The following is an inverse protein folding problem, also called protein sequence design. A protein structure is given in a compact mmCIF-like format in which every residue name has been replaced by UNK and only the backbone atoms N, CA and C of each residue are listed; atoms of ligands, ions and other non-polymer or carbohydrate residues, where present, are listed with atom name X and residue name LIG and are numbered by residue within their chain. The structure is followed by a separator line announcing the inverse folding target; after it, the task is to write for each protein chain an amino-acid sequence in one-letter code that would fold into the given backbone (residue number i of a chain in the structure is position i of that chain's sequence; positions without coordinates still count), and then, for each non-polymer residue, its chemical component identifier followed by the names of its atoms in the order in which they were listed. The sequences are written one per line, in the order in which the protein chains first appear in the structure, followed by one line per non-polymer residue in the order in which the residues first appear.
data_IF_389266684082
#
_entry.id   IF_389266684082
#
_cell.length_a   1.000
_cell.length_b   1.000
_cell.length_c   1.000
_cell.angle_alpha   90.00
_cell.angle_beta   90.00
_cell.angle_gamma   90.00
#
_symmetry.space_group_name_H-M   'P 1'
#
loop_
_entity.id
_entity.type
_entity.pdbx_description
1 polymer ?
#
# COMPACT_ATOMS: atom_id res chain seq x y z
N UNK A 1 -4.19 60.05 -50.15
CA UNK A 1 -4.21 58.56 -50.71
C UNK A 1 -3.59 57.96 -49.37
N UNK A 2 -4.27 56.94 -49.63
CA UNK A 2 -4.39 55.59 -48.40
C UNK A 2 -3.89 55.47 -47.39
N UNK A 3 -4.79 55.62 -46.06
CA UNK A 3 -4.66 55.28 -44.85
C UNK A 3 -5.01 53.79 -45.19
N UNK A 4 -3.60 53.27 -44.77
CA UNK A 4 -4.15 51.38 -44.64
C UNK A 4 -4.36 50.98 -43.34
N UNK A 5 -5.84 50.63 -43.51
CA UNK A 5 -6.53 50.04 -42.26
C UNK A 5 -5.81 48.41 -42.27
N UNK A 6 -5.17 48.68 -41.49
CA UNK A 6 -4.64 47.20 -40.65
C UNK A 6 -5.58 46.13 -40.44
N UNK A 7 -6.54 45.85 -41.21
CA UNK A 7 -7.40 44.58 -40.35
C UNK A 7 -6.66 43.74 -39.41
N UNK A 8 -6.68 43.94 -38.40
CA UNK A 8 -6.23 42.72 -37.42
C UNK A 8 -7.74 41.35 -37.48
N UNK A 9 -7.38 40.58 -38.50
CA UNK A 9 -8.15 39.70 -38.57
C UNK A 9 -8.29 38.85 -37.11
N UNK A 10 -9.76 38.36 -36.64
CA UNK A 10 -9.53 37.94 -35.55
C UNK A 10 -8.69 36.34 -35.97
N UNK A 11 -7.89 35.90 -35.12
CA UNK A 11 -7.07 34.89 -35.33
C UNK A 11 -7.88 33.67 -34.51
N UNK A 12 -7.99 33.04 -35.88
CA UNK A 12 -9.19 31.88 -35.65
C UNK A 12 -8.00 30.67 -34.79
N UNK A 13 -8.81 30.02 -33.93
CA UNK A 13 -7.97 28.85 -32.88
C UNK A 13 -7.60 28.02 -34.22
N UNK A 14 -6.01 27.86 -34.34
CA UNK A 14 -5.73 26.58 -35.00
C UNK A 14 -5.87 25.47 -34.43
N UNK A 15 -6.59 24.74 -35.26
CA UNK A 15 -6.75 23.01 -34.53
C UNK A 15 -5.52 22.17 -34.37
N UNK A 16 -4.60 22.41 -34.94
CA UNK A 16 -2.95 21.74 -34.32
C UNK A 16 -2.67 21.59 -33.20
N UNK A 17 -2.78 23.47 -32.63
CA UNK A 17 -2.47 24.08 -31.27
C UNK A 17 -3.38 23.01 -30.45
N UNK A 18 -4.67 23.31 -30.39
CA UNK A 18 -5.61 23.04 -29.88
C UNK A 18 -5.69 21.25 -29.49
N UNK A 19 -5.31 20.63 -30.48
CA UNK A 19 -4.54 18.76 -30.34
C UNK A 19 -3.81 18.89 -29.28
N UNK A 20 -2.57 19.82 -30.28
CA UNK A 20 -1.45 19.52 -29.33
C UNK A 20 -1.26 19.77 -27.88
N UNK A 21 -1.99 21.09 -27.37
CA UNK A 21 -2.27 21.07 -25.83
C UNK A 21 -2.73 20.02 -25.48
N UNK A 22 -3.97 19.52 -25.27
CA UNK A 22 -5.32 18.19 -25.84
C UNK A 22 -3.69 17.13 -25.28
N UNK A 23 -3.61 17.03 -26.05
CA UNK A 23 -2.08 15.66 -26.25
C UNK A 23 -1.14 16.20 -25.10
N UNK A 24 -0.99 17.12 -24.62
CA UNK A 24 0.03 17.49 -23.48
C UNK A 24 -0.87 17.58 -22.03
N UNK A 25 -1.50 17.68 -22.29
CA UNK A 25 -2.92 17.39 -20.99
C UNK A 25 -3.89 17.45 -21.38
N UNK A 26 -5.12 15.81 -21.48
CA UNK A 26 -6.22 16.17 -22.16
C UNK A 26 -7.15 17.08 -21.48
N UNK A 27 -7.91 18.37 -22.16
CA UNK A 27 -8.53 19.77 -21.37
C UNK A 27 -8.04 20.58 -21.74
N UNK A 28 -6.40 20.90 -22.08
CA UNK A 28 -6.21 22.08 -22.38
C UNK A 28 -6.30 22.86 -23.90
N UNK A 29 -6.47 21.94 -24.62
CA UNK A 29 -7.11 22.39 -26.45
C UNK A 29 -8.34 22.91 -26.11
N UNK A 30 -9.53 22.17 -25.35
CA UNK A 30 -10.90 22.51 -24.79
C UNK A 30 -10.74 24.53 -24.47
N UNK A 31 -9.49 24.64 -23.10
CA UNK A 31 -9.93 25.83 -22.90
C UNK A 31 -9.11 26.66 -23.64
N UNK A 32 -8.12 26.27 -24.70
CA UNK A 32 -7.97 27.32 -25.27
C UNK A 32 -8.97 27.75 -26.75
N UNK A 33 -9.93 27.01 -27.36
CA UNK A 33 -10.97 26.77 -27.84
C UNK A 33 -12.29 27.14 -26.78
N UNK A 34 -12.12 28.39 -25.75
CA UNK A 34 -12.79 29.05 -24.79
C UNK A 34 -14.05 28.21 -24.20
N UNK A 35 -13.48 26.31 -24.45
CA UNK A 35 -14.79 25.59 -23.64
C UNK A 35 -13.73 25.17 -22.01
N UNK A 36 -13.98 26.03 -21.17
CA UNK A 36 -13.50 26.06 -20.25
C UNK A 36 -14.10 24.09 -18.91
N UNK A 37 -15.27 24.26 -19.22
CA UNK A 37 -16.04 23.22 -19.04
C UNK A 37 -15.56 22.15 -19.37
N UNK A 38 -15.66 21.86 -20.72
CA UNK A 38 -15.14 20.74 -21.58
C UNK A 38 -13.60 20.18 -21.01
N UNK A 39 -12.99 21.39 -21.30
CA UNK A 39 -11.54 20.92 -20.53
C UNK A 39 -11.36 20.42 -19.26
N UNK A 40 -12.17 21.25 -18.17
CA UNK A 40 -12.34 20.43 -16.87
C UNK A 40 -12.18 19.35 -16.82
N UNK A 41 -13.55 18.56 -17.49
CA UNK A 41 -14.23 17.23 -17.49
C UNK A 41 -13.40 16.09 -17.70
N UNK A 42 -12.63 16.42 -18.98
CA UNK A 42 -11.16 15.77 -19.03
C UNK A 42 -9.94 15.84 -18.71
N UNK A 43 -9.19 16.65 -17.82
CA UNK A 43 -8.53 16.76 -17.39
C UNK A 43 -8.91 16.08 -15.75
N UNK A 44 -9.93 16.20 -15.15
CA UNK A 44 -10.58 15.84 -13.60
C UNK A 44 -10.38 14.12 -14.29
N UNK A 45 -11.20 13.87 -15.16
CA UNK A 45 -10.95 12.17 -15.76
C UNK A 45 -10.07 11.69 -15.97
N UNK A 46 -8.77 12.44 -16.90
CA UNK A 46 -7.12 11.48 -16.55
C UNK A 46 -6.77 11.72 -15.00
N UNK A 47 -6.57 12.90 -14.31
CA UNK A 47 -5.96 12.94 -13.05
C UNK A 47 -6.48 12.40 -12.16
N UNK A 48 -7.81 11.52 -11.78
CA UNK A 48 -8.68 10.98 -11.44
C UNK A 48 -8.00 9.12 -11.73
N UNK A 49 -8.44 9.26 -13.03
CA UNK A 49 -7.14 7.66 -13.15
C UNK A 49 -5.97 7.47 -13.11
N UNK A 50 -5.26 8.28 -13.78
CA UNK A 50 -4.17 8.24 -13.01
C UNK A 50 -3.48 8.30 -11.43
N UNK A 51 -4.57 8.79 -10.86
CA UNK A 51 -4.71 8.78 -9.85
C UNK A 51 -4.72 7.28 -8.99
N UNK A 52 -5.78 6.66 -9.81
CA UNK A 52 -6.26 5.03 -9.24
C UNK A 52 -5.53 4.43 -9.52
N UNK A 53 -4.50 4.86 -10.84
CA UNK A 53 -3.45 3.62 -11.33
C UNK A 53 -2.79 3.56 -10.43
N UNK A 54 -1.71 4.86 -10.01
CA UNK A 54 -1.15 5.08 -8.57
C UNK A 54 -1.56 4.18 -7.63
N UNK A 55 -2.31 4.38 -7.08
CA UNK A 55 -3.12 3.55 -6.12
C UNK A 55 -2.95 1.46 -6.24
N UNK A 56 -3.50 1.73 -7.39
CA UNK A 56 -2.99 0.35 -8.03
C UNK A 56 -1.97 -0.55 -7.34
N UNK A 57 -0.55 0.44 -7.66
CA UNK A 57 0.92 -0.29 -7.75
C UNK A 57 1.17 -0.39 -6.40
N UNK A 58 0.42 0.30 -5.41
CA UNK A 58 0.47 0.01 -3.64
C UNK A 58 -0.32 -1.00 -3.40
N UNK A 59 -1.18 -1.64 -3.85
CA UNK A 59 -2.23 -2.85 -3.09
C UNK A 59 -2.09 -4.22 -4.09
N UNK A 60 -1.56 -4.85 -3.07
CA UNK A 60 -0.32 -6.22 -3.26
C UNK A 60 -1.41 -7.35 -3.75
N UNK A 61 -2.84 -7.22 -3.22
CA UNK A 61 -4.23 -7.63 -4.26
C UNK A 61 -4.81 -7.81 -5.59
N UNK A 62 -4.03 -6.44 -6.03
CA UNK A 62 -4.19 -6.16 -7.42
C UNK A 62 -3.85 -6.65 -8.46
N UNK A 63 -4.39 -7.72 -9.57
CA UNK A 63 -3.44 -8.08 -10.93
C UNK A 63 -2.65 -7.30 -11.60
N UNK A 64 -1.55 -6.67 -11.23
CA UNK A 64 -0.86 -5.41 -11.33
C UNK A 64 -0.99 -5.32 -13.16
N UNK A 65 -0.69 -6.44 -13.64
CA UNK A 65 -0.76 -6.39 -14.78
C UNK A 65 -1.83 -6.13 -16.17
N UNK A 66 -3.01 -6.81 -15.54
CA UNK A 66 -4.11 -6.74 -16.21
C UNK A 66 -4.81 -5.35 -15.62
N UNK A 67 -4.77 -5.10 -14.51
CA UNK A 67 -5.34 -3.62 -13.98
C UNK A 67 -4.68 -2.49 -14.60
N UNK A 68 -3.12 -2.50 -14.79
CA UNK A 68 -2.67 -1.66 -15.73
C UNK A 68 -2.76 -1.36 -16.99
N UNK A 69 -3.24 -2.23 -17.70
CA UNK A 69 -3.75 -2.70 -18.89
C UNK A 69 -4.54 -2.17 -19.00
N UNK A 70 -5.58 -2.45 -18.55
CA UNK A 70 -7.43 -1.40 -18.80
C UNK A 70 -7.38 0.04 -18.01
N UNK A 71 -6.52 0.35 -17.33
CA UNK A 71 -6.23 1.74 -16.85
C UNK A 71 -6.00 2.43 -17.99
N UNK A 72 -4.44 1.46 -18.56
CA UNK A 72 -3.60 2.75 -19.43
C UNK A 72 -4.93 2.75 -20.99
N UNK A 73 -5.31 1.98 -21.49
CA UNK A 73 -6.53 1.45 -22.32
C UNK A 73 -7.53 3.00 -22.30
N UNK A 74 -8.08 2.95 -21.04
CA UNK A 74 -8.96 4.12 -20.85
C UNK A 74 -8.38 4.97 -20.68
N UNK A 75 -7.07 5.10 -20.34
CA UNK A 75 -6.40 6.69 -20.47
C UNK A 75 -6.39 6.84 -21.71
N UNK A 76 -5.98 6.35 -22.94
CA UNK A 76 -5.35 6.08 -24.06
C UNK A 76 -6.35 6.88 -24.96
N UNK A 77 -7.54 5.58 -25.23
CA UNK A 77 -8.79 6.55 -24.98
C UNK A 77 -9.38 7.90 -24.88
N UNK A 78 -9.43 8.14 -23.47
CA UNK A 78 -9.43 9.62 -23.61
C UNK A 78 -8.62 10.48 -24.16
N UNK A 79 -7.58 10.19 -23.70
CA UNK A 79 -6.42 11.12 -24.79
C UNK A 79 -7.08 11.36 -25.89
N UNK A 80 -7.20 9.91 -26.79
CA UNK A 80 -7.70 10.61 -28.08
C UNK A 80 -8.97 10.74 -28.20
N UNK A 81 -9.91 10.29 -27.39
CA UNK A 81 -11.33 11.58 -27.66
C UNK A 81 -10.76 13.13 -27.18
N UNK A 82 -9.86 13.39 -26.22
CA UNK A 82 -9.84 14.71 -26.16
C UNK A 82 -9.28 15.59 -26.83
N UNK A 83 -8.01 15.31 -27.64
CA UNK A 83 -7.44 15.58 -28.79
C UNK A 83 -8.44 15.42 -30.25
N UNK A 84 -9.34 14.47 -30.73
CA UNK A 84 -10.00 14.76 -31.28
C UNK A 84 -11.32 16.04 -31.65
N UNK A 85 -11.45 15.77 -30.26
CA UNK A 85 -13.23 16.41 -29.88
C UNK A 85 -12.47 18.18 -29.69
N UNK A 86 -11.14 18.35 -29.42
CA UNK A 86 -10.80 19.99 -29.08
C UNK A 86 -10.61 19.94 -30.50
N UNK A 87 -9.44 19.35 -31.35
CA UNK A 87 -9.60 19.71 -32.65
C UNK A 87 -10.84 20.19 -33.62
N UNK A 88 -11.81 19.25 -33.40
CA UNK A 88 -13.09 19.63 -33.86
C UNK A 88 -13.76 20.76 -33.39
N UNK A 89 -13.70 21.29 -32.33
CA UNK A 89 -13.94 22.63 -31.40
C UNK A 89 -12.91 23.43 -32.09
N UNK A 90 -11.77 23.36 -31.66
CA UNK A 90 -11.30 24.54 -33.05
C UNK A 90 -11.43 24.86 -34.59
N UNK A 91 -11.83 23.90 -34.85
CA UNK A 91 -12.89 23.80 -36.32
C UNK A 91 -13.89 24.37 -36.32
N UNK A 92 -14.79 24.07 -35.72
CA UNK A 92 -15.88 25.34 -35.13
C UNK A 92 -16.19 26.82 -34.55
N UNK A 93 -14.27 26.37 -33.86
CA UNK A 93 -14.45 28.17 -33.97
C UNK A 93 -14.54 29.35 -34.95
N UNK A 94 -15.73 30.06 -34.90
CA UNK A 94 -15.99 30.97 -36.17
C UNK A 94 -14.70 32.01 -35.73
N UNK A 95 -14.55 33.15 -36.81
CA UNK A 95 -13.46 33.85 -37.10
C UNK A 95 -13.66 34.83 -35.64
N UNK A 96 -14.86 35.64 -35.36
CA UNK A 96 -15.22 36.66 -34.76
C UNK A 96 -14.63 36.20 -33.06
N UNK A 97 -14.06 35.17 -32.81
CA UNK A 97 -13.74 34.63 -31.35
C UNK A 97 -13.13 36.01 -30.92
N UNK A 98 -13.94 36.40 -29.72
CA UNK A 98 -13.19 36.84 -28.49
C UNK A 98 -12.71 36.19 -27.39
N UNK A 99 -10.94 36.45 -27.15
CA UNK A 99 -10.48 36.02 -26.41
C UNK A 99 -11.28 36.41 -24.82
N UNK A 100 -11.34 34.84 -24.21
CA UNK A 100 -11.94 35.66 -22.70
C UNK A 100 -10.73 35.15 -21.72
N UNK A 101 -10.70 36.08 -20.47
CA UNK A 101 -9.80 36.44 -19.44
C UNK A 101 -8.85 34.81 -19.28
N UNK A 102 -9.49 33.94 -19.34
CA UNK A 102 -8.56 32.86 -19.03
C UNK A 102 -7.61 31.95 -20.22
N UNK A 103 -7.68 32.90 -20.85
CA UNK A 103 -7.02 32.25 -22.02
C UNK A 103 -5.89 32.83 -22.10
N UNK A 104 -5.16 33.14 -20.79
CA UNK A 104 -3.75 33.71 -20.61
C UNK A 104 -2.92 31.96 -20.48
N UNK A 105 -1.61 32.69 -20.55
CA UNK A 105 -0.40 31.52 -20.79
C UNK A 105 -0.97 31.37 -19.19
N UNK A 106 -0.94 31.90 -18.41
CA UNK A 106 -0.85 31.55 -17.04
C UNK A 106 -1.58 30.12 -16.09
N UNK A 107 -2.72 30.56 -17.02
CA UNK A 107 -3.71 29.53 -16.63
C UNK A 107 -3.47 28.46 -16.84
N UNK A 108 -2.70 28.54 -18.11
CA UNK A 108 -2.70 26.43 -18.55
C UNK A 108 -1.41 25.94 -17.35
N UNK A 109 -0.08 27.21 -17.29
CA UNK A 109 0.24 26.80 -16.02
C UNK A 109 -0.16 26.31 -14.87
N UNK A 110 -1.02 26.56 -14.52
CA UNK A 110 -1.69 26.78 -13.32
C UNK A 110 -2.67 25.72 -13.10
N UNK A 111 -3.40 25.57 -14.29
CA UNK A 111 -4.22 23.77 -14.13
C UNK A 111 -3.04 22.80 -14.20
N UNK A 112 -2.12 22.67 -15.09
CA UNK A 112 -1.42 22.18 -15.14
C UNK A 112 -0.43 21.87 -13.73
N UNK A 113 -0.39 22.49 -12.87
CA UNK A 113 -0.03 22.70 -11.40
C UNK A 113 -1.15 21.88 -10.60
N UNK A 114 -2.06 22.67 -10.66
CA UNK A 114 -3.25 21.72 -10.16
C UNK A 114 -3.80 20.15 -10.32
N UNK A 115 -3.25 20.01 -11.68
CA UNK A 115 -3.32 18.06 -11.72
C UNK A 115 -2.63 17.56 -11.33
N UNK A 116 -1.14 18.40 -11.37
CA UNK A 116 -0.01 17.75 -11.15
C UNK A 116 0.13 17.29 -9.32
N UNK A 117 -0.52 18.38 -9.09
CA UNK A 117 -0.75 18.51 -7.49
C UNK A 117 -1.38 17.40 -6.68
N UNK A 118 -2.37 17.51 -7.63
CA UNK A 118 -3.62 16.93 -7.67
C UNK A 118 -3.33 14.94 -7.38
N UNK A 119 -2.67 14.85 -7.97
CA UNK A 119 -2.23 13.70 -8.85
C UNK A 119 -0.95 13.45 -7.43
N UNK A 120 0.54 14.37 -6.95
CA UNK A 120 1.05 13.81 -6.45
C UNK A 120 0.48 13.85 -4.65
N UNK A 121 -0.90 14.68 -4.43
CA UNK A 121 -1.52 14.87 -3.47
C UNK A 121 -1.84 13.38 -2.94
N UNK A 122 -2.95 13.05 -3.69
CA UNK A 122 -3.63 11.39 -3.41
C UNK A 122 -2.62 10.57 -3.24
N UNK A 123 -1.67 10.31 -4.15
CA UNK A 123 -0.43 9.19 -3.90
C UNK A 123 0.26 9.56 -2.88
N UNK A 124 0.73 10.57 -1.69
CA UNK A 124 0.73 10.95 -0.57
C UNK A 124 0.02 10.44 0.32
N UNK A 125 -1.26 10.75 0.06
CA UNK A 125 -2.43 10.72 0.85
C UNK A 125 -2.57 9.17 1.03
N UNK A 126 -2.38 7.92 0.18
CA UNK A 126 -2.36 6.94 -0.47
C UNK A 126 -1.06 6.32 0.51
N UNK A 127 -0.38 6.59 0.07
CA UNK A 127 0.91 6.17 0.68
C UNK A 127 1.13 6.15 2.44
N UNK A 128 0.14 7.72 2.87
CA UNK A 128 0.49 7.96 3.80
C UNK A 128 -0.82 7.08 5.41
N UNK A 129 -1.78 6.82 4.36
CA UNK A 129 -2.97 6.75 5.10
C UNK A 129 -3.27 4.32 5.43
N UNK A 130 -2.30 3.96 3.96
CA UNK A 130 -2.37 2.40 3.54
C UNK A 130 -1.34 1.91 3.63
N UNK A 131 -0.38 2.33 3.46
CA UNK A 131 1.21 1.50 3.52
C UNK A 131 2.06 2.50 4.29
N UNK A 132 2.76 1.69 5.35
CA UNK A 132 3.78 1.82 6.22
C UNK A 132 5.20 0.69 5.93
N UNK A 133 6.30 2.06 5.70
CA UNK A 133 7.56 1.03 5.64
C UNK A 133 7.74 0.66 6.99
N UNK A 134 8.80 -0.47 7.73
CA UNK A 134 9.12 -0.54 9.25
C UNK A 134 10.30 -1.36 8.87
N UNK A 135 11.73 -0.94 9.59
CA UNK A 135 13.00 -1.17 10.18
C UNK A 135 12.67 -1.81 10.82
N UNK A 136 13.06 -3.56 11.07
CA UNK A 136 12.87 -5.11 11.58
C UNK A 136 13.96 -4.46 12.57
N UNK A 137 14.11 -4.24 13.85
CA UNK A 137 15.56 -4.14 14.27
C UNK A 137 16.21 -5.24 15.05
N UNK A 138 15.50 -6.47 15.16
CA UNK A 138 15.54 -7.54 15.84
C UNK A 138 15.43 -8.59 15.05
N UNK A 139 15.89 -9.87 15.58
CA UNK A 139 15.41 -11.34 14.60
C UNK A 139 14.30 -11.83 15.50
N UNK A 140 13.22 -11.48 16.07
CA UNK A 140 12.02 -12.19 16.71
C UNK A 140 11.43 -12.41 15.76
N UNK A 141 11.16 -12.29 14.86
CA UNK A 141 10.44 -12.97 13.65
C UNK A 141 11.12 -13.60 12.45
N UNK A 142 12.67 -13.93 12.73
CA UNK A 142 13.18 -15.41 11.99
C UNK A 142 12.70 -16.63 12.22
N UNK A 143 13.08 -17.30 11.24
CA UNK A 143 13.13 -16.65 9.94
C UNK A 143 12.24 -16.36 9.40
N UNK A 144 11.25 -16.30 9.35
CA UNK A 144 10.42 -15.17 8.18
C UNK A 144 10.49 -13.64 7.94
N UNK A 145 11.62 -13.08 9.05
CA UNK A 145 11.57 -11.97 8.82
C UNK A 145 13.10 -11.50 9.38
N UNK A 146 14.02 -11.62 9.27
CA UNK A 146 15.65 -10.93 9.88
C UNK A 146 16.01 -10.07 9.57
N UNK A 147 16.96 -9.60 10.42
CA UNK A 147 17.49 -8.30 11.23
C UNK A 147 17.70 -7.38 10.04
N UNK A 148 17.44 -6.16 9.65
CA UNK A 148 17.78 -5.59 8.95
C UNK A 148 16.58 -5.31 7.65
N UNK A 149 15.80 -6.61 7.74
CA UNK A 149 14.48 -6.47 6.81
C UNK A 149 13.52 -4.86 6.84
N UNK A 150 13.54 -4.61 6.02
CA UNK A 150 12.15 -3.05 5.69
C UNK A 150 11.01 -3.78 5.45
N UNK A 151 9.98 -3.96 5.84
CA UNK A 151 8.58 -4.63 5.53
C UNK A 151 8.11 -3.85 5.44
N UNK A 152 6.44 -3.76 4.32
CA UNK A 152 5.34 -2.98 3.75
C UNK A 152 4.19 -3.73 5.01
N UNK A 153 3.83 -2.72 5.35
CA UNK A 153 2.67 -3.00 6.32
C UNK A 153 1.07 -2.38 5.59
N UNK A 154 0.53 -2.96 5.70
CA UNK A 154 -1.04 -2.61 5.51
C UNK A 154 -2.12 -1.78 6.55
N UNK A 155 -1.71 -0.81 6.59
CA UNK A 155 -2.55 -0.06 7.72
C UNK A 155 -4.43 -0.31 7.36
N UNK A 156 -4.88 -1.19 6.40
CA UNK A 156 -6.23 -0.96 5.77
C UNK A 156 -6.48 -2.25 5.84
N UNK A 157 -5.94 -3.48 6.30
CA UNK A 157 -5.92 -4.93 6.03
C UNK A 157 -7.45 -5.03 6.69
N UNK A 158 -7.69 -4.58 8.10
CA UNK A 158 -8.13 -5.09 9.01
C UNK A 158 -9.60 -4.03 8.62
N UNK A 159 -9.87 -2.74 7.89
CA UNK A 159 -11.29 -2.41 8.37
C UNK A 159 -12.45 -3.01 7.03
N UNK A 160 -11.67 -4.02 6.74
CA UNK A 160 -12.77 -5.03 5.83
C UNK A 160 -12.96 -6.63 5.81
N UNK A 161 -11.25 -6.87 6.13
CA UNK A 161 -11.49 -8.39 6.99
C UNK A 161 -11.13 -8.07 8.47
N UNK A 162 -11.77 -9.70 8.70
CA UNK A 162 -11.10 -10.00 10.10
C UNK A 162 -9.89 -10.64 10.63
N UNK A 163 -9.14 -10.16 11.60
CA UNK A 163 -8.03 -10.92 11.56
C UNK A 163 -7.89 -12.27 12.12
N UNK A 164 -6.72 -13.20 11.48
CA UNK A 164 -7.16 -14.22 11.15
C UNK A 164 -5.29 -15.16 11.92
N UNK A 165 -5.33 -16.65 12.48
CA UNK A 165 -4.37 -16.93 12.93
C UNK A 165 -3.57 -16.92 11.69
N UNK A 166 -2.41 -17.29 12.52
CA UNK A 166 -0.91 -16.72 11.28
C UNK A 166 -1.45 -15.75 10.71
N UNK A 167 -1.68 -14.59 10.85
CA UNK A 167 -1.17 -13.14 10.83
C UNK A 167 -0.38 -12.89 10.97
N UNK A 168 0.64 -12.25 10.59
CA UNK A 168 1.35 -10.96 11.31
C UNK A 168 1.40 -9.60 11.43
N UNK A 169 0.92 -8.96 12.23
CA UNK A 169 0.74 -7.86 12.63
C UNK A 169 1.40 -7.07 13.58
N UNK A 170 1.33 -5.57 13.51
CA UNK A 170 2.01 -4.47 14.19
C UNK A 170 1.59 -4.00 15.28
N UNK A 171 1.82 -3.60 15.87
CA UNK A 171 1.23 -3.09 17.11
C UNK A 171 1.69 -2.49 18.73
N UNK A 172 1.57 -1.37 19.33
CA UNK A 172 2.25 -0.74 19.99
C UNK A 172 2.15 -1.77 21.23
N UNK A 173 3.71 -1.80 21.82
CA UNK A 173 3.87 -3.01 22.91
C UNK A 173 3.09 -1.98 24.57
N UNK A 174 2.73 -2.87 24.47
CA UNK A 174 1.05 -2.95 26.18
C UNK A 174 2.21 -2.43 27.01
N UNK A 175 3.64 -3.07 27.44
CA UNK A 175 4.30 -2.49 28.38
C UNK A 175 5.14 -1.23 27.87
N UNK A 176 5.46 -0.91 26.87
CA UNK A 176 6.16 0.17 26.36
C UNK A 176 5.56 0.83 25.02
N UNK A 177 4.89 1.71 25.29
CA UNK A 177 3.79 2.48 23.82
C UNK A 177 4.62 3.19 22.98
N UNK A 178 5.81 3.37 23.58
CA UNK A 178 7.18 3.81 22.14
C UNK A 178 7.34 3.09 21.49
N UNK A 179 7.38 1.96 21.52
CA UNK A 179 7.74 0.43 21.20
C UNK A 179 6.90 0.10 19.97
N UNK A 180 7.47 -0.07 18.76
CA UNK A 180 6.33 -0.56 17.63
C UNK A 180 6.47 -2.12 17.91
N UNK A 181 5.97 -3.11 18.16
CA UNK A 181 6.29 -5.09 17.97
C UNK A 181 5.60 -5.02 16.37
N UNK A 182 6.09 -6.43 15.94
CA UNK A 182 5.44 -7.43 15.09
C UNK A 182 5.54 -8.55 15.33
N UNK A 183 4.88 -8.92 15.20
CA UNK A 183 4.37 -10.69 16.15
C UNK A 183 3.19 -11.19 15.24
N UNK A 184 3.36 -12.83 15.09
CA UNK A 184 2.07 -13.86 14.69
C UNK A 184 1.19 -13.87 15.54
N UNK A 185 -0.25 -13.66 15.06
CA UNK A 185 -1.12 -14.24 15.79
C UNK A 185 -1.28 -15.85 15.84
N UNK A 186 -1.32 -15.84 17.05
CA UNK A 186 -1.40 -17.54 16.82
C UNK A 186 -2.68 -18.06 17.81
N UNK A 187 -3.58 -17.50 17.98
CA UNK A 187 -5.03 -17.86 18.70
C UNK A 187 -5.23 -16.67 18.74
N UNK A 188 -6.96 -16.74 18.66
CA UNK A 188 -7.81 -15.53 18.71
C UNK A 188 -9.01 -15.62 19.97
N UNK A 189 -9.88 -14.80 20.04
CA UNK A 189 -10.83 -14.78 21.42
C UNK A 189 -11.36 -16.74 21.38
N UNK A 190 -11.46 -16.90 22.53
CA UNK A 190 -12.11 -18.14 23.02
C UNK A 190 -11.18 -19.33 23.27
N UNK A 191 -10.03 -19.04 22.33
CA UNK A 191 -9.03 -20.37 21.97
C UNK A 191 -8.24 -20.37 23.36
N UNK A 192 -7.44 -21.50 23.73
CA UNK A 192 -6.96 -21.87 24.64
C UNK A 192 -5.79 -22.26 24.32
N UNK A 193 -4.67 -21.58 24.75
CA UNK A 193 -3.23 -21.81 24.19
C UNK A 193 -2.35 -22.21 25.93
N UNK A 194 -1.90 -23.26 25.50
CA UNK A 194 -0.65 -23.93 26.43
C UNK A 194 0.53 -24.13 25.22
N UNK A 195 2.07 -24.42 25.83
CA UNK A 195 2.92 -24.95 25.23
C UNK A 195 2.71 -26.27 26.55
N UNK A 196 3.27 -27.33 25.74
CA UNK A 196 3.39 -28.07 26.24
C UNK A 196 4.61 -29.56 25.75
N UNK A 197 5.46 -29.75 26.45
CA UNK A 197 6.70 -29.97 26.18
C UNK A 197 7.59 -29.17 25.33
N UNK A 198 7.85 -27.98 25.24
CA UNK A 198 7.72 -26.47 24.07
C UNK A 198 7.34 -26.79 23.14
N UNK A 199 5.98 -27.60 22.92
CA UNK A 199 5.53 -27.91 21.73
C UNK A 199 4.19 -26.93 21.76
N UNK A 200 3.24 -25.81 21.36
CA UNK A 200 2.04 -24.98 21.30
C UNK A 200 1.12 -25.80 20.68
N UNK A 201 0.11 -25.77 21.64
CA UNK A 201 -1.25 -26.90 22.00
C UNK A 201 -2.26 -25.67 21.67
N UNK A 202 -3.18 -25.51 21.06
CA UNK A 202 -4.17 -24.79 20.88
C UNK A 202 -5.72 -25.58 21.01
N UNK A 203 -6.62 -25.36 21.80
CA UNK A 203 -7.65 -26.01 21.91
C UNK A 203 -7.35 -27.46 22.71
N UNK A 204 -6.33 -27.88 23.24
CA UNK A 204 -5.82 -29.50 23.47
C UNK A 204 -5.56 -29.79 22.03
N UNK A 205 -5.04 -29.47 21.06
CA UNK A 205 -4.46 -29.86 19.78
C UNK A 205 -3.52 -29.49 19.36
N UNK A 206 -1.90 -30.22 19.53
CA UNK A 206 -1.07 -29.89 19.45
C UNK A 206 -0.33 -29.28 18.17
N UNK A 207 0.13 -27.51 17.40
CA UNK A 207 0.05 -27.46 16.36
C UNK A 207 0.88 -28.50 15.34
N UNK A 208 0.61 -29.11 14.70
CA UNK A 208 1.44 -29.67 13.74
C UNK A 208 2.69 -28.77 12.98
N UNK A 209 3.95 -29.50 13.07
CA UNK A 209 5.07 -29.20 13.15
C UNK A 209 6.21 -30.34 12.03
N UNK A 210 6.67 -29.57 11.02
CA UNK A 210 7.86 -30.57 9.98
C UNK A 210 9.27 -30.22 10.75
N UNK A 211 10.11 -30.75 10.96
CA UNK A 211 11.65 -30.46 11.09
C UNK A 211 11.81 -30.22 10.09
N UNK A 212 13.12 -29.27 9.65
CA UNK A 212 13.92 -28.52 8.92
C UNK A 212 15.32 -28.48 9.56
N UNK A 213 15.99 -28.18 8.58
CA UNK A 213 17.68 -27.56 9.12
C UNK A 213 17.93 -26.53 9.87
N UNK A 214 18.89 -27.26 11.15
CA UNK A 214 18.84 -25.93 11.86
C UNK A 214 19.28 -25.03 10.94
N UNK A 215 18.90 -23.39 12.00
CA UNK A 215 19.65 -22.39 11.61
C UNK A 215 20.43 -22.00 12.86
N UNK A 216 21.41 -21.20 13.06
CA UNK A 216 22.06 -20.36 13.92
C UNK A 216 21.18 -18.68 13.47
N UNK A 217 20.71 -18.30 14.30
CA UNK A 217 20.45 -17.00 15.28
C UNK A 217 21.14 -16.25 15.61
N UNK A 218 21.39 -15.06 15.30
CA UNK A 218 21.67 -13.53 16.08
C UNK A 218 20.44 -13.12 16.50
N UNK A 219 20.97 -13.36 18.46
CA UNK A 219 20.14 -13.21 19.05
C UNK A 219 21.23 -12.13 19.75
N UNK A 220 20.77 -10.71 19.80
CA UNK A 220 21.76 -9.39 21.08
C UNK A 220 22.96 -9.69 20.25
N UNK A 221 23.08 -10.35 19.43
CA UNK A 221 24.41 -10.11 18.39
C UNK A 221 25.33 -11.75 18.87
N UNK A 222 24.46 -12.59 19.83
CA UNK A 222 25.22 -13.79 19.92
C UNK A 222 24.45 -14.74 19.31
N UNK A 223 25.31 -15.19 18.87
CA UNK A 223 24.97 -16.49 18.02
C UNK A 223 24.14 -17.49 18.60
N UNK A 224 23.20 -18.40 18.58
CA UNK A 224 22.16 -18.99 19.31
C UNK A 224 21.91 -20.42 18.15
N UNK A 225 21.88 -21.27 18.92
CA UNK A 225 21.98 -22.54 18.30
C UNK A 225 19.99 -22.71 18.69
N UNK A 226 19.25 -23.56 17.88
CA UNK A 226 18.30 -24.16 18.30
C UNK A 226 17.21 -25.32 16.84
N UNK A 227 16.70 -25.30 17.11
CA UNK A 227 15.93 -26.20 16.25
C UNK A 227 14.82 -25.30 15.55
N UNK A 228 14.12 -25.70 14.18
CA UNK A 228 13.84 -24.91 13.06
C UNK A 228 12.41 -26.15 12.76
N UNK A 229 11.49 -25.10 12.22
CA UNK A 229 10.31 -26.39 11.68
C UNK A 229 9.72 -25.03 10.82
N UNK A 230 8.49 -25.98 9.99
CA UNK A 230 7.56 -25.76 9.59
C UNK A 230 6.66 -25.95 10.15
N UNK A 231 5.66 -25.07 10.77
CA UNK A 231 4.67 -24.75 11.92
C UNK A 231 3.25 -24.44 10.88
N UNK A 232 2.42 -25.59 11.19
CA UNK A 232 0.96 -25.07 10.77
C UNK A 232 -0.57 -24.91 11.09
N UNK A 233 -0.82 -23.43 11.22
CA UNK A 233 -2.07 -23.23 12.08
C UNK A 233 -2.89 -22.73 11.67
N UNK A 234 -4.41 -23.58 11.34
CA UNK A 234 -5.09 -23.30 10.54
C UNK A 234 -4.78 -23.42 8.88
N UNK A 235 -5.11 -22.18 8.08
CA UNK A 235 -4.95 -22.19 6.40
C UNK A 235 -3.16 -21.42 6.46
N UNK A 236 -2.61 -21.14 7.87
CA UNK A 236 -0.91 -20.79 8.09
C UNK A 236 -0.25 -21.77 8.13
N UNK A 237 1.00 -21.49 6.94
CA UNK A 237 2.05 -22.13 7.34
C UNK A 237 3.22 -21.92 6.94
N UNK A 238 4.05 -21.87 7.97
CA UNK A 238 5.24 -20.85 8.22
C UNK A 238 6.50 -21.28 8.71
N UNK A 239 7.85 -20.88 9.16
CA UNK A 239 8.80 -21.52 9.63
C UNK A 239 8.98 -20.70 11.46
N UNK A 240 9.35 -21.80 11.91
CA UNK A 240 9.54 -21.52 13.60
C UNK A 240 10.48 -21.33 14.22
N UNK A 241 11.58 -20.69 15.03
CA UNK A 241 12.72 -21.21 15.21
C UNK A 241 12.85 -21.43 16.74
N UNK A 242 13.12 -22.28 17.36
CA UNK A 242 13.33 -22.73 19.23
C UNK A 242 14.63 -22.76 19.54
N UNK A 243 14.89 -21.96 19.98
CA UNK A 243 16.66 -21.74 20.92
C UNK A 243 16.66 -23.28 21.86
N UNK A 244 17.60 -24.09 21.76
CA UNK A 244 18.21 -25.10 23.00
C UNK A 244 17.79 -24.77 24.39
N UNK A 245 18.54 -23.46 24.43
CA UNK A 245 18.13 -23.15 25.77
C UNK A 245 16.50 -22.55 26.33
N UNK A 246 15.80 -22.51 25.43
CA UNK A 246 14.76 -22.30 26.01
C UNK A 246 13.84 -23.60 26.75
N UNK A 247 14.58 -24.55 26.44
CA UNK A 247 13.56 -25.60 27.51
C UNK A 247 12.48 -26.06 26.76
N UNK A 248 12.27 -27.20 27.62
CA UNK A 248 10.52 -27.67 27.27
C UNK A 248 9.92 -27.51 28.28
N UNK A 249 9.65 -25.84 28.36
CA UNK A 249 9.03 -25.48 29.34
C UNK A 249 7.74 -24.98 28.83
N UNK A 250 6.68 -25.75 29.80
CA UNK A 250 5.43 -25.68 30.06
C UNK A 250 4.92 -24.42 30.47
N UNK A 251 3.99 -24.10 29.66
CA UNK A 251 3.31 -22.17 29.92
C UNK A 251 1.78 -22.53 29.34
N UNK A 252 1.06 -21.91 30.72
CA UNK A 252 -0.88 -22.20 30.24
C UNK A 252 -0.63 -22.98 31.09
N UNK A 253 -2.41 -23.18 30.49
CA UNK A 253 -2.78 -23.22 30.08
C UNK A 253 -4.04 -21.79 29.83
N UNK A 254 -4.02 -20.76 29.09
CA UNK A 254 -4.73 -19.67 28.88
C UNK A 254 -5.76 -19.32 27.66
N UNK A 255 -6.81 -19.08 27.92
CA UNK A 255 -8.10 -18.43 27.62
C UNK A 255 -7.73 -17.52 26.71
N UNK A 256 -8.19 -16.92 25.07
CA UNK A 256 -7.87 -15.87 25.26
C UNK A 256 -9.43 -15.03 24.80
N UNK A 257 -9.53 -13.60 25.80
CA UNK A 257 -10.27 -13.33 25.31
C UNK A 257 -11.07 -13.28 24.86
N UNK A 258 -12.80 -12.74 24.71
CA UNK A 258 -13.24 -12.15 23.63
C UNK A 258 -12.70 -10.86 23.12
N UNK A 259 -12.40 -10.47 21.47
CA UNK A 259 -12.01 -9.52 21.02
C UNK A 259 -10.53 -9.21 21.40
N UNK A 260 -9.92 -10.13 21.77
CA UNK A 260 -8.22 -10.02 21.97
C UNK A 260 -7.98 -11.67 20.71
N UNK A 261 -6.76 -11.09 20.48
CA UNK A 261 -6.05 -12.43 20.06
C UNK A 261 -4.64 -12.48 20.55
N UNK A 262 -3.70 -13.70 20.69
CA UNK A 262 -2.37 -13.82 21.41
C UNK A 262 -1.51 -14.40 20.24
N UNK A 263 -0.43 -13.28 20.44
CA UNK A 263 0.57 -13.17 19.73
C UNK A 263 2.04 -13.69 20.05
N UNK A 264 2.79 -14.75 19.30
CA UNK A 264 4.11 -14.79 19.54
C UNK A 264 4.84 -14.79 18.37
N UNK A 265 6.09 -14.43 18.93
CA UNK A 265 7.25 -14.32 17.44
C UNK A 265 7.43 -15.75 16.70
N UNK A 266 8.01 -15.55 15.74
CA UNK A 266 8.50 -17.09 15.12
C UNK A 266 9.76 -17.36 15.72
N UNK A 267 11.00 -16.63 16.13
CA UNK A 267 11.55 -17.10 16.91
C UNK A 267 11.17 -17.28 18.32
N UNK A 268 10.83 -18.46 18.45
CA UNK A 268 10.44 -18.79 20.00
C UNK A 268 10.98 -18.43 21.51
N UNK A 269 12.09 -17.64 21.19
CA UNK A 269 12.95 -16.91 22.42
C UNK A 269 11.41 -16.14 23.29
N UNK A 270 11.75 -16.56 24.45
CA UNK A 270 10.25 -15.66 25.30
C UNK A 270 10.15 -14.43 25.83
N UNK A 271 11.43 -13.69 25.00
CA UNK A 271 10.88 -12.31 25.30
C UNK A 271 10.09 -11.78 23.94
N UNK A 272 9.21 -10.59 25.05
CA UNK A 272 8.21 -9.79 24.47
C UNK A 272 7.30 -10.32 23.45
N UNK A 273 6.74 -11.22 24.06
CA UNK A 273 5.05 -11.35 23.26
C UNK A 273 4.00 -12.06 24.09
N UNK A 274 2.81 -12.33 23.78
CA UNK A 274 1.72 -12.37 25.04
C UNK A 274 2.18 -13.56 25.86
N UNK A 275 2.85 -14.41 26.00
CA UNK A 275 3.44 -15.22 26.83
C UNK A 275 4.37 -13.87 27.91
N UNK A 276 4.45 -12.95 27.80
CA UNK A 276 4.94 -12.02 29.02
C UNK A 276 3.69 -11.01 29.34
N UNK A 277 2.94 -10.66 28.23
CA UNK A 277 2.24 -9.64 28.49
C UNK A 277 0.89 -9.81 28.19
N UNK A 278 0.13 -10.71 28.30
CA UNK A 278 -1.03 -11.19 28.20
C UNK A 278 -1.44 -11.31 26.26
N UNK A 279 -3.42 -11.26 26.48
CA UNK A 279 -3.83 -11.47 24.88
C UNK A 279 -3.58 -9.79 24.93
N UNK A 280 -3.89 -9.75 23.35
CA UNK A 280 -4.19 -7.89 22.47
C UNK A 280 -5.10 -7.97 22.66
N UNK A 281 -5.77 -6.50 22.49
CA UNK A 281 -7.37 -6.44 22.04
C UNK A 281 -6.64 -5.86 20.63
N UNK A 282 -7.87 -6.82 19.95
CA UNK A 282 -8.09 -6.68 18.23
C UNK A 282 -7.74 -4.80 18.00
N UNK A 283 -8.55 -4.73 18.51
CA UNK A 283 -8.45 -2.41 18.58
C UNK A 283 -7.05 -1.90 18.66
N UNK A 284 -6.11 -2.76 19.54
CA UNK A 284 -4.63 -2.51 19.04
C UNK A 284 -3.74 -2.51 17.87
N UNK A 285 -4.24 -3.24 16.71
CA UNK A 285 -3.45 -3.68 15.53
C UNK A 285 -3.42 -2.75 15.11
N UNK A 286 -2.21 -2.00 14.79
CA UNK A 286 -2.15 -0.92 13.66
C UNK A 286 -1.95 -1.55 12.52
N UNK A 287 -1.48 -2.45 11.87
CA UNK A 287 -2.20 -3.00 10.65
C UNK A 287 -1.18 -4.59 10.65
N UNK A 288 -1.20 -4.90 9.27
CA UNK A 288 -1.16 -6.33 8.88
C UNK A 288 0.14 -6.50 7.79
N UNK A 289 1.33 -6.95 8.27
CA UNK A 289 2.76 -6.99 7.67
C UNK A 289 1.99 -8.07 6.01
N UNK A 290 2.46 -7.46 5.37
CA UNK A 290 2.42 -7.94 3.96
C UNK A 290 3.81 -8.84 3.43
N UNK A 291 5.02 -7.66 2.95
CA UNK A 291 5.63 -8.58 2.80
C UNK A 291 7.29 -7.71 3.61
N UNK A 292 8.47 -8.49 2.96
CA UNK A 292 10.00 -7.62 3.06
C UNK A 292 9.58 -7.76 1.62
N UNK A 293 9.99 -6.16 1.79
CA UNK A 293 9.93 -5.20 0.40
C UNK A 293 11.68 -4.76 -0.11
N UNK A 294 13.12 -5.29 1.31
CA UNK A 294 14.39 -5.14 1.22
C UNK A 294 15.08 -5.97 2.12
N UNK A 295 15.89 -6.11 1.78
CA UNK A 295 16.64 -6.48 0.47
C UNK A 295 15.64 -7.76 -0.37
N UNK A 296 15.55 -7.34 -1.71
CA UNK A 296 14.75 -8.55 -2.29
C UNK A 296 15.02 -9.95 -2.01
N UNK A 297 14.36 -10.39 -1.83
CA UNK A 297 14.66 -11.91 -1.77
C UNK A 297 15.42 -12.51 -3.18
N UNK A 298 16.87 -13.19 -2.64
CA UNK A 298 17.44 -13.40 -3.75
C UNK A 298 16.19 -15.12 -4.48
N UNK A 299 15.81 -15.15 -5.63
CA UNK A 299 15.60 -15.97 -6.22
C UNK A 299 15.94 -17.21 -6.19
#
# INVERSE_FOLDING_TARGET
MEAQNNEHHPNRRRPSTAAFLSLVMPGLGHVYCGKIQSGMVFMLTVTMFSAVWLGGIVHEETPFLPFSLVVCGILLLAVTIAVIDSYREALRTRYDYALKDYNHWAIYLILLWIAGAGTLGYTAFIKKTMLEAFRVPVNAMAPTITADNRVLVSKMAYRSKTPQRGDIVIFKNPMNLKQTNIKRIIALGQDTVELKAGQLVINGQPLPRDPIEPIILACNKLPVKGSTFWETNGSAHYQIFVPEDTGEMDWGPVTVPPHHCFVMADARNHDHDSRHYGALSLGAIEGKYQRVYWPPRKR
#
